data_IF_864073021439
#
_entry.id   IF_864073021439
#
_cell.length_a   1.000
_cell.length_b   1.000
_cell.length_c   1.000
_cell.angle_alpha   90.00
_cell.angle_beta   90.00
_cell.angle_gamma   90.00
#
_symmetry.space_group_name_H-M   'P 1'
#
loop_
_entity.id
_entity.type
_entity.pdbx_description
1 polymer ?
#
# COMPACT_ATOMS: atom_id res chain seq x y z
N UNK A 1 20.58 -2.25 -60.81
CA UNK A 1 19.67 -2.36 -61.63
C UNK A 1 18.25 -2.26 -60.26
N UNK A 2 17.63 -1.51 -60.30
CA UNK A 2 16.04 -1.58 -59.22
C UNK A 2 15.23 -2.39 -59.47
N UNK A 3 14.70 -3.26 -58.85
CA UNK A 3 13.84 -4.00 -58.93
C UNK A 3 12.68 -3.77 -58.03
N UNK A 4 11.61 -3.48 -58.92
CA UNK A 4 10.25 -3.19 -58.51
C UNK A 4 9.72 -4.01 -57.88
N UNK A 5 9.46 -4.26 -56.57
CA UNK A 5 8.45 -5.10 -55.75
C UNK A 5 7.03 -5.56 -55.71
N UNK A 6 6.24 -5.88 -56.04
CA UNK A 6 5.00 -6.13 -56.16
C UNK A 6 4.46 -6.36 -54.05
N UNK A 7 3.66 -4.69 -54.02
CA UNK A 7 3.46 -4.54 -52.68
C UNK A 7 1.54 -4.65 -52.88
N UNK A 8 1.22 -5.57 -51.57
CA UNK A 8 -0.37 -5.67 -51.52
C UNK A 8 -0.23 -5.13 -50.52
N UNK A 9 -0.80 -3.79 -50.42
CA UNK A 9 -1.36 -3.33 -49.05
C UNK A 9 -2.28 -4.14 -48.41
N UNK A 10 -3.00 -4.97 -48.84
CA UNK A 10 -4.73 -5.35 -47.84
C UNK A 10 -4.51 -6.53 -47.40
N UNK A 11 -2.79 -6.70 -47.14
CA UNK A 11 -3.05 -8.16 -46.32
C UNK A 11 -2.01 -7.63 -45.37
N UNK A 12 -2.58 -7.67 -43.78
CA UNK A 12 -2.14 -7.16 -42.76
C UNK A 12 -1.84 -8.91 -41.74
N UNK A 13 -0.74 -8.44 -40.89
CA UNK A 13 0.07 -9.31 -40.21
C UNK A 13 0.15 -8.76 -39.05
N UNK A 14 -0.16 -9.72 -37.95
CA UNK A 14 0.62 -9.14 -36.21
C UNK A 14 1.78 -9.96 -36.29
N UNK A 15 3.02 -9.26 -35.60
CA UNK A 15 3.96 -10.22 -35.24
C UNK A 15 3.98 -10.27 -33.60
N UNK A 16 4.91 -11.53 -33.18
CA UNK A 16 4.82 -12.15 -31.87
C UNK A 16 6.26 -12.48 -31.97
N UNK A 17 6.47 -11.74 -31.25
CA UNK A 17 8.14 -11.47 -30.59
C UNK A 17 8.59 -12.61 -29.36
N UNK A 18 8.15 -13.43 -29.83
CA UNK A 18 8.38 -14.73 -28.67
C UNK A 18 9.60 -15.08 -28.44
N UNK A 19 10.11 -14.87 -26.83
CA UNK A 19 11.17 -14.84 -26.25
C UNK A 19 11.83 -15.82 -26.07
N UNK A 20 11.42 -16.95 -26.56
CA UNK A 20 12.58 -18.09 -26.84
C UNK A 20 13.03 -18.79 -28.19
N UNK A 21 13.81 -19.49 -27.65
CA UNK A 21 13.70 -19.91 -29.43
C UNK A 21 12.98 -21.64 -29.67
N UNK A 22 12.09 -21.10 -31.37
CA UNK A 22 11.29 -22.10 -31.55
C UNK A 22 11.43 -22.92 -32.58
N UNK A 23 11.73 -24.29 -31.39
CA UNK A 23 11.72 -25.45 -32.62
C UNK A 23 10.65 -26.44 -32.51
N UNK A 24 9.08 -26.14 -31.90
CA UNK A 24 8.28 -26.67 -32.15
C UNK A 24 7.23 -25.58 -32.37
N UNK A 25 6.27 -25.65 -33.64
CA UNK A 25 5.38 -24.20 -33.26
C UNK A 25 4.41 -24.52 -32.58
N UNK A 26 3.77 -26.05 -32.48
CA UNK A 26 2.57 -26.03 -31.23
C UNK A 26 2.86 -25.84 -30.05
N UNK A 27 4.16 -26.56 -29.53
CA UNK A 27 4.52 -26.23 -28.23
C UNK A 27 4.48 -24.99 -28.15
N UNK A 28 5.59 -23.92 -28.57
CA UNK A 28 5.41 -22.65 -28.74
C UNK A 28 3.64 -22.12 -28.64
N UNK A 29 2.72 -22.69 -29.59
CA UNK A 29 1.20 -21.87 -28.99
C UNK A 29 0.60 -22.60 -28.22
N UNK A 30 1.34 -23.54 -27.27
CA UNK A 30 0.86 -23.79 -26.08
C UNK A 30 1.07 -23.36 -25.37
N UNK A 31 2.27 -22.64 -24.64
CA UNK A 31 2.74 -21.58 -23.85
C UNK A 31 2.35 -20.52 -24.02
N UNK A 32 1.68 -20.07 -25.59
CA UNK A 32 0.86 -18.66 -25.32
C UNK A 32 -0.84 -19.36 -24.80
N UNK A 33 -1.68 -20.11 -24.50
CA UNK A 33 -2.81 -20.32 -24.32
C UNK A 33 -3.36 -21.43 -25.76
N UNK A 34 -2.75 -21.66 -26.88
CA UNK A 34 -3.47 -21.76 -27.83
C UNK A 34 -3.17 -20.98 -29.25
N UNK A 35 -3.80 -21.59 -30.22
CA UNK A 35 -4.22 -20.66 -31.28
C UNK A 35 -5.42 -20.07 -31.27
N UNK A 36 -6.29 -20.13 -30.03
CA UNK A 36 -7.71 -19.36 -30.03
C UNK A 36 -6.93 -18.42 -29.60
N UNK A 37 -6.46 -18.80 -28.03
CA UNK A 37 -6.57 -17.66 -27.00
C UNK A 37 -5.52 -16.91 -27.39
N UNK A 38 -4.87 -16.95 -28.36
CA UNK A 38 -3.18 -16.06 -29.36
C UNK A 38 -4.81 -14.95 -30.60
N UNK A 39 -5.72 -15.67 -31.37
CA UNK A 39 -6.12 -15.16 -31.93
C UNK A 39 -7.43 -14.03 -31.47
N UNK A 40 -7.76 -14.83 -29.95
CA UNK A 40 -8.91 -13.37 -29.40
C UNK A 40 -8.12 -12.38 -28.36
N UNK A 41 -6.84 -12.51 -28.29
CA UNK A 41 -5.89 -11.47 -28.03
C UNK A 41 -5.65 -10.18 -29.17
N UNK A 42 -5.16 -10.97 -30.36
CA UNK A 42 -4.76 -10.16 -31.37
C UNK A 42 -6.06 -9.32 -31.66
N UNK A 43 -6.87 -9.59 -31.43
CA UNK A 43 -8.65 -9.04 -31.73
C UNK A 43 -9.18 -8.46 -31.42
N UNK A 44 -7.77 -7.63 -30.10
CA UNK A 44 -8.64 -7.14 -29.07
C UNK A 44 -7.29 -5.96 -28.91
N UNK A 45 -7.93 -4.65 -28.56
CA UNK A 45 -6.91 -3.89 -28.54
C UNK A 45 -5.96 -3.46 -27.07
N UNK A 46 -6.65 -4.07 -25.97
CA UNK A 46 -6.51 -3.34 -24.51
C UNK A 46 -5.43 -4.91 -23.99
N UNK A 47 -5.85 -5.95 -23.98
CA UNK A 47 -5.42 -7.35 -23.96
C UNK A 47 -4.09 -7.30 -24.13
N UNK A 48 -3.36 -7.99 -22.91
CA UNK A 48 -1.85 -7.98 -23.15
C UNK A 48 -1.62 -9.90 -23.53
N UNK A 49 -0.68 -10.16 -24.44
CA UNK A 49 -0.77 -11.45 -24.45
C UNK A 49 0.16 -12.25 -23.53
N UNK A 50 -0.01 -13.07 -22.72
CA UNK A 50 0.16 -14.22 -22.12
C UNK A 50 0.61 -15.41 -21.99
N UNK A 51 2.13 -15.31 -21.45
CA UNK A 51 3.29 -16.64 -21.56
C UNK A 51 3.30 -17.19 -21.10
N UNK A 52 2.94 -18.57 -20.69
CA UNK A 52 3.35 -19.32 -19.60
C UNK A 52 4.62 -20.46 -19.88
N UNK A 53 5.34 -20.69 -19.27
CA UNK A 53 6.09 -20.98 -19.13
C UNK A 53 5.96 -22.83 -19.06
N UNK A 54 5.20 -23.36 -18.01
CA UNK A 54 4.99 -24.18 -17.77
C UNK A 54 3.30 -24.47 -17.77
N UNK A 55 2.70 -24.54 -19.06
CA UNK A 55 0.68 -24.75 -19.06
C UNK A 55 0.00 -25.36 -18.44
N UNK A 56 0.55 -26.13 -17.94
CA UNK A 56 0.21 -27.27 -17.17
C UNK A 56 0.34 -27.12 -15.48
N UNK A 57 0.96 -26.07 -15.25
CA UNK A 57 1.08 -25.71 -13.50
C UNK A 57 -0.26 -24.36 -13.40
N UNK A 58 -0.93 -24.89 -12.87
CA UNK A 58 -2.09 -23.89 -12.43
C UNK A 58 -1.65 -22.52 -11.61
N UNK A 59 -0.35 -22.71 -11.10
CA UNK A 59 0.19 -21.87 -10.53
C UNK A 59 1.44 -20.83 -11.47
N UNK A 60 1.49 -21.34 -12.33
CA UNK A 60 2.32 -20.86 -13.29
C UNK A 60 2.07 -19.16 -13.32
N UNK A 61 2.74 -18.39 -13.18
CA UNK A 61 2.70 -16.46 -13.42
C UNK A 61 3.09 -16.50 -14.89
N UNK A 62 2.20 -15.95 -15.79
CA UNK A 62 2.49 -15.92 -17.23
C UNK A 62 3.53 -14.46 -16.73
N UNK A 63 4.09 -14.39 -17.95
CA UNK A 63 5.19 -13.25 -18.49
C UNK A 63 3.90 -12.73 -19.69
N UNK A 64 4.18 -11.37 -19.34
CA UNK A 64 3.20 -10.94 -20.29
C UNK A 64 3.67 -10.16 -21.63
N UNK A 65 3.41 -10.21 -23.43
CA UNK A 65 3.85 -9.59 -24.52
C UNK A 65 2.68 -8.08 -24.37
N UNK A 66 3.32 -7.18 -24.56
CA UNK A 66 2.81 -5.78 -24.82
C UNK A 66 2.68 -5.46 -25.84
N UNK A 67 1.53 -4.82 -26.47
CA UNK A 67 1.20 -4.69 -27.96
C UNK A 67 1.88 -3.36 -28.20
N UNK A 68 2.47 -3.41 -29.01
CA UNK A 68 3.50 -2.21 -29.39
C UNK A 68 2.59 -1.72 -30.87
N UNK A 69 2.57 -0.49 -31.50
CA UNK A 69 2.43 -0.31 -32.88
C UNK A 69 4.19 -0.09 -33.47
N UNK A 70 3.65 -0.94 -34.48
CA UNK A 70 5.04 -0.95 -35.26
C UNK A 70 4.79 -1.23 -37.11
N UNK A 71 5.36 -0.26 -37.93
CA UNK A 71 5.85 -0.71 -39.14
C UNK A 71 6.37 -1.37 -39.74
N UNK A 72 6.19 -2.42 -39.98
CA UNK A 72 6.96 -3.79 -40.65
C UNK A 72 6.22 -4.14 -42.09
N UNK A 73 7.35 -5.04 -42.58
CA UNK A 73 6.72 -5.38 -43.88
C UNK A 73 7.40 -7.05 -44.37
N UNK A 74 6.67 -7.63 -43.80
CA UNK A 74 6.95 -9.37 -44.08
C UNK A 74 7.56 -9.28 -45.32
N UNK A 75 8.73 -10.00 -45.39
CA UNK A 75 9.47 -10.82 -46.95
C UNK A 75 9.80 -12.19 -46.90
N UNK A 76 9.08 -12.82 -48.39
CA UNK A 76 9.68 -13.67 -48.53
C UNK A 76 10.51 -13.99 -49.35
N UNK A 77 11.87 -14.69 -48.90
CA UNK A 77 13.20 -14.60 -49.48
C UNK A 77 13.31 -16.36 -49.85
N UNK A 78 13.02 -16.61 -51.24
CA UNK A 78 13.04 -17.98 -51.70
C UNK A 78 14.55 -18.00 -52.33
N UNK A 79 15.64 -18.64 -51.68
CA UNK A 79 16.91 -18.54 -52.54
C UNK A 79 17.58 -20.24 -53.06
N UNK A 80 17.43 -19.71 -54.52
CA UNK A 80 17.43 -20.93 -55.62
C UNK A 80 19.40 -20.92 -55.39
N UNK A 81 19.79 -21.97 -55.26
CA UNK A 81 21.22 -22.97 -55.69
C UNK A 81 21.30 -24.10 -56.43
N UNK A 82 22.54 -23.40 -57.09
CA UNK A 82 23.07 -24.43 -58.27
C UNK A 82 23.15 -25.96 -57.87
N UNK A 83 22.59 -26.88 -58.46
CA UNK A 83 22.77 -28.26 -56.79
C UNK A 83 24.20 -28.96 -57.70
N UNK A 84 25.02 -28.40 -59.06
CA UNK A 84 26.32 -29.06 -59.61
C UNK A 84 27.35 -28.38 -59.15
N UNK A 85 27.16 -26.92 -58.83
CA UNK A 85 27.90 -26.00 -58.78
C UNK A 85 27.65 -25.19 -57.83
N UNK A 86 28.38 -25.08 -56.43
CA UNK A 86 28.65 -24.61 -55.69
C UNK A 86 29.33 -23.01 -55.66
N UNK A 87 30.36 -23.13 -56.50
CA UNK A 87 30.29 -21.44 -56.37
C UNK A 87 30.01 -20.58 -57.24
N UNK A 88 28.98 -20.99 -57.74
CA UNK A 88 28.08 -20.26 -58.20
C UNK A 88 27.44 -19.05 -57.82
N UNK A 89 27.12 -17.91 -57.28
CA UNK A 89 26.67 -17.39 -56.73
C UNK A 89 24.77 -17.46 -56.49
N UNK A 90 24.23 -17.40 -55.15
CA UNK A 90 22.53 -17.76 -55.20
C UNK A 90 21.72 -17.00 -55.79
N UNK A 91 20.74 -17.13 -56.30
CA UNK A 91 19.78 -16.66 -56.93
C UNK A 91 18.43 -16.04 -55.98
N UNK A 92 18.25 -15.08 -55.57
CA UNK A 92 17.22 -14.50 -54.66
C UNK A 92 16.48 -14.17 -55.09
N UNK A 93 15.10 -14.51 -54.86
CA UNK A 93 13.67 -14.33 -55.22
C UNK A 93 13.27 -13.56 -54.10
N UNK A 94 12.82 -12.39 -53.67
CA UNK A 94 11.71 -11.74 -52.71
C UNK A 94 10.99 -11.06 -53.24
N UNK A 95 10.04 -11.53 -51.98
CA UNK A 95 7.99 -11.44 -52.90
C UNK A 95 8.09 -10.14 -51.44
N UNK A 96 6.96 -9.30 -51.08
CA UNK A 96 6.08 -8.45 -50.40
C UNK A 96 5.23 -9.63 -49.91
N UNK A 97 5.20 -10.04 -48.64
CA UNK A 97 3.61 -10.90 -48.55
C UNK A 97 2.72 -9.77 -47.88
N UNK A 98 2.66 -9.09 -47.21
CA UNK A 98 1.80 -7.92 -46.23
C UNK A 98 2.93 -7.02 -45.64
N UNK A 99 2.00 -6.18 -44.60
CA UNK A 99 2.94 -5.18 -43.89
C UNK A 99 2.69 -5.67 -42.37
N UNK A 100 3.26 -5.36 -41.40
CA UNK A 100 2.56 -5.51 -39.80
C UNK A 100 2.56 -4.14 -39.75
N UNK A 101 1.62 -4.15 -38.68
CA UNK A 101 1.22 -2.41 -37.88
C UNK A 101 0.72 -2.70 -36.42
N UNK A 102 1.06 -4.09 -36.24
CA UNK A 102 1.15 -4.23 -34.64
C UNK A 102 2.16 -5.20 -33.91
N UNK A 103 3.36 -5.40 -32.85
CA UNK A 103 3.86 -6.61 -32.74
C UNK A 103 3.60 -6.43 -31.34
N UNK A 104 4.05 -8.11 -30.59
CA UNK A 104 3.61 -8.37 -29.28
C UNK A 104 4.70 -8.56 -28.75
N UNK A 105 5.38 -8.33 -27.85
CA UNK A 105 7.20 -8.19 -27.36
C UNK A 105 6.91 -8.33 -25.80
N UNK A 106 7.96 -9.46 -25.60
CA UNK A 106 7.59 -9.53 -23.86
C UNK A 106 8.65 -9.17 -23.32
N UNK A 107 8.77 -7.62 -23.34
CA UNK A 107 9.58 -7.10 -22.46
C UNK A 107 9.95 -6.85 -20.80
N UNK A 108 8.53 -6.84 -20.67
CA UNK A 108 8.54 -6.98 -19.07
C UNK A 108 8.95 -8.17 -18.03
N UNK A 109 9.33 -7.74 -17.31
CA UNK A 109 9.57 -9.14 -16.14
C UNK A 109 8.23 -10.12 -15.49
N UNK A 110 8.84 -11.20 -15.62
CA UNK A 110 8.15 -12.36 -15.28
C UNK A 110 8.11 -11.93 -13.63
N UNK A 111 6.75 -11.98 -13.00
CA UNK A 111 6.38 -12.08 -11.25
C UNK A 111 7.09 -13.33 -11.41
N UNK A 112 7.52 -13.68 -10.06
CA UNK A 112 7.73 -14.85 -9.03
C UNK A 112 7.33 -16.24 -9.35
N UNK A 113 8.19 -17.02 -9.50
CA UNK A 113 7.44 -18.21 -9.67
C UNK A 113 7.95 -19.16 -8.49
N UNK A 114 6.61 -19.91 -8.26
CA UNK A 114 6.93 -21.05 -6.81
C UNK A 114 6.81 -22.68 -8.11
N UNK A 115 7.27 -23.17 -7.93
CA UNK A 115 7.40 -24.14 -8.53
C UNK A 115 7.33 -25.68 -7.61
N UNK A 116 6.32 -26.62 -7.27
CA UNK A 116 6.35 -27.71 -6.31
C UNK A 116 7.28 -28.58 -6.39
N UNK A 117 8.38 -28.12 -6.36
CA UNK A 117 9.89 -29.11 -6.55
C UNK A 117 9.79 -29.72 -5.19
N UNK A 118 9.96 -31.03 -4.95
CA UNK A 118 10.88 -31.72 -3.80
C UNK A 118 11.73 -32.46 -4.17
N UNK A 119 12.78 -32.66 -2.90
CA UNK A 119 14.07 -33.62 -3.20
C UNK A 119 13.67 -34.71 -2.91
N UNK A 120 13.58 -35.37 -4.29
CA UNK A 120 13.16 -37.28 -4.00
C UNK A 120 14.62 -38.10 -3.51
N UNK A 121 14.91 -38.88 -3.03
CA UNK A 121 16.18 -39.70 -2.95
C UNK A 121 15.78 -40.80 -4.13
N UNK A 122 17.02 -40.77 -4.85
CA UNK A 122 17.53 -41.65 -6.49
C UNK A 122 16.91 -43.68 -5.67
N UNK A 123 17.49 -43.49 -4.44
CA UNK A 123 17.19 -45.14 -4.09
C UNK A 123 17.21 -44.95 -2.93
N UNK A 124 16.93 -46.14 -1.92
CA UNK A 124 16.54 -46.05 -0.72
C UNK A 124 17.97 -46.63 0.21
N UNK A 125 19.05 -45.93 -0.71
CA UNK A 125 20.23 -46.20 0.18
C UNK A 125 20.40 -44.87 1.15
N UNK A 126 20.77 -44.48 1.93
CA UNK A 126 20.93 -43.31 2.84
C UNK A 126 22.08 -42.36 2.66
N UNK A 127 22.81 -42.92 1.51
CA UNK A 127 23.73 -41.61 1.06
C UNK A 127 23.24 -41.37 -0.74
N UNK A 128 22.07 -41.85 -1.00
CA UNK A 128 21.65 -41.38 -2.57
C UNK A 128 21.57 -40.35 -2.78
N UNK A 129 22.39 -39.78 -3.75
CA UNK A 129 21.90 -38.05 -4.19
C UNK A 129 20.59 -37.80 -4.66
N UNK A 130 19.55 -36.94 -3.90
CA UNK A 130 18.56 -36.48 -3.98
C UNK A 130 18.18 -35.26 -5.44
N UNK A 131 17.18 -36.15 -5.86
CA UNK A 131 16.76 -35.18 -7.40
C UNK A 131 15.98 -34.33 -6.92
N UNK A 132 15.40 -33.20 -7.61
CA UNK A 132 14.12 -33.08 -7.76
C UNK A 132 13.44 -33.16 -8.54
N UNK A 133 11.80 -33.64 -7.84
CA UNK A 133 10.92 -33.96 -8.71
C UNK A 133 9.70 -32.82 -8.35
N UNK A 134 8.86 -33.03 -9.71
CA UNK A 134 7.95 -31.60 -10.14
C UNK A 134 6.43 -32.71 -9.44
N UNK A 135 6.12 -32.02 -8.22
CA UNK A 135 5.12 -33.04 -7.72
C UNK A 135 4.02 -32.59 -7.48
N UNK A 136 3.29 -31.95 -8.51
CA UNK A 136 2.35 -31.06 -8.44
C UNK A 136 1.05 -31.98 -7.77
N UNK A 137 0.90 -33.15 -8.27
CA UNK A 137 0.00 -34.27 -8.09
C UNK A 137 -0.18 -34.37 -6.52
N UNK A 138 0.94 -33.87 -5.90
CA UNK A 138 0.50 -34.41 -4.54
C UNK A 138 0.25 -32.71 -3.40
N UNK A 139 0.24 -31.64 -4.26
CA UNK A 139 -0.01 -30.86 -3.77
C UNK A 139 -1.60 -29.84 -4.14
N UNK A 140 -1.73 -30.85 -4.95
CA UNK A 140 -3.81 -30.42 -5.81
C UNK A 140 -3.95 -31.73 -6.18
N UNK A 141 -5.54 -32.28 -5.84
CA UNK A 141 -6.30 -33.33 -6.45
C UNK A 141 -5.77 -33.38 -8.18
N UNK A 142 -6.20 -34.51 -8.65
CA UNK A 142 -6.33 -34.14 -9.94
C UNK A 142 -7.66 -34.49 -10.56
N UNK A 143 -8.87 -35.22 -9.70
CA UNK A 143 -10.26 -34.56 -9.96
C UNK A 143 -10.66 -35.09 -8.87
N UNK A 144 -12.04 -34.40 -8.76
CA UNK A 144 -12.92 -34.53 -7.82
C UNK A 144 -12.93 -36.13 -6.85
N UNK A 145 -12.99 -36.63 -7.87
CA UNK A 145 -12.61 -38.06 -7.57
C UNK A 145 -11.53 -39.00 -6.73
N UNK A 146 -10.56 -38.08 -6.51
CA UNK A 146 -9.01 -38.45 -5.96
C UNK A 146 -9.46 -38.81 -4.37
N UNK A 147 -10.03 -40.16 -4.20
CA UNK A 147 -10.10 -40.22 -2.55
C UNK A 147 -8.70 -40.56 -1.54
N UNK A 148 -7.41 -40.41 -2.52
CA UNK A 148 -6.05 -40.70 -1.81
C UNK A 148 -5.89 -39.64 -1.89
N UNK A 149 -6.22 -38.76 -2.35
CA UNK A 149 -5.58 -37.21 -2.12
C UNK A 149 -6.42 -36.77 -0.49
N UNK A 150 -7.67 -36.91 -0.83
CA UNK A 150 -8.61 -36.03 0.71
C UNK A 150 -8.32 -37.48 1.62
N UNK A 151 -8.19 -38.16 1.71
CA UNK A 151 -7.99 -39.12 2.90
C UNK A 151 -6.83 -38.87 3.70
N UNK A 152 -5.54 -37.94 2.92
CA UNK A 152 -4.82 -37.41 3.32
C UNK A 152 -4.59 -36.98 4.90
N UNK A 153 -3.99 -36.92 6.07
CA UNK A 153 -4.67 -36.04 7.44
C UNK A 153 -3.81 -34.94 7.62
N UNK A 154 -2.97 -34.38 6.07
CA UNK A 154 -2.54 -33.03 6.80
C UNK A 154 -2.09 -32.63 5.11
N UNK A 155 -2.33 -32.56 4.24
CA UNK A 155 -2.68 -31.71 2.85
C UNK A 155 -1.29 -30.53 3.30
N UNK A 156 -0.63 -30.61 2.70
CA UNK A 156 -0.33 -28.64 2.22
C UNK A 156 -0.44 -27.93 1.70
N UNK A 157 -1.44 -27.33 2.17
CA UNK A 157 -2.13 -26.28 1.79
C UNK A 157 -0.84 -25.08 1.04
N UNK A 158 -1.00 -25.49 -0.64
CA UNK A 158 -0.27 -24.17 -1.28
C UNK A 158 -1.12 -22.95 -1.83
N UNK A 159 -1.51 -22.23 -0.97
CA UNK A 159 -2.59 -20.80 -1.45
C UNK A 159 -0.93 -19.88 -1.56
N UNK A 160 -1.33 -19.81 -3.33
CA UNK A 160 0.48 -19.06 -3.22
C UNK A 160 -0.99 -17.24 -3.81
N UNK A 161 -0.27 -15.89 -3.40
CA UNK A 161 -0.66 -14.93 -3.62
C UNK A 161 -0.94 -15.13 -5.40
N UNK A 162 -2.07 -13.98 -5.96
CA UNK A 162 -2.14 -14.42 -7.24
C UNK A 162 -0.83 -13.13 -7.80
N UNK A 163 -0.37 -12.31 -6.85
CA UNK A 163 0.75 -11.66 -7.36
C UNK A 163 1.57 -11.95 -6.59
N UNK A 164 2.65 -11.74 -6.97
CA UNK A 164 4.03 -11.35 -5.90
C UNK A 164 4.54 -10.51 -5.44
N UNK A 165 4.97 -10.06 -7.48
CA UNK A 165 5.40 -8.36 -7.58
C UNK A 165 4.09 -7.90 -8.50
N UNK A 166 3.83 -6.40 -7.56
CA UNK A 166 2.88 -5.64 -8.12
C UNK A 166 3.39 -4.82 -9.22
N UNK A 167 4.55 -5.23 -9.75
CA UNK A 167 4.85 -4.16 -11.02
C UNK A 167 5.96 -5.45 -11.41
N UNK A 168 5.96 -5.43 -13.04
CA UNK A 168 6.75 -6.32 -13.95
C UNK A 168 7.45 -4.88 -14.23
N UNK A 169 7.80 -3.96 -14.15
CA UNK A 169 8.93 -2.95 -14.77
C UNK A 169 9.79 -3.09 -13.37
N UNK A 170 11.36 -2.36 -14.02
CA UNK A 170 12.52 -2.65 -13.52
C UNK A 170 12.35 -1.17 -13.00
N UNK A 171 11.79 -0.25 -11.87
CA UNK A 171 12.14 0.73 -11.24
C UNK A 171 13.55 1.18 -11.91
N UNK A 172 13.44 2.55 -12.70
CA UNK A 172 14.56 2.95 -13.23
C UNK A 172 14.74 4.30 -12.04
N UNK A 173 14.64 4.37 -11.22
CA UNK A 173 14.80 4.86 -10.31
C UNK A 173 16.30 4.85 -9.16
N UNK A 174 17.27 5.84 -9.56
CA UNK A 174 18.51 5.47 -8.80
C UNK A 174 18.26 5.16 -6.92
N UNK A 175 18.58 4.45 -6.59
CA UNK A 175 18.55 3.94 -5.56
C UNK A 175 19.40 5.37 -4.70
N UNK A 176 19.05 6.30 -4.15
CA UNK A 176 19.89 6.78 -3.24
C UNK A 176 20.45 6.33 -2.53
N UNK A 177 22.40 6.17 -3.28
CA UNK A 177 23.68 5.70 -2.07
C UNK A 177 23.29 7.20 -1.75
N UNK A 178 22.91 7.04 -0.30
CA UNK A 178 23.26 7.89 0.67
C UNK A 178 24.83 8.49 0.91
N UNK A 179 25.03 9.49 0.67
CA UNK A 179 25.88 10.06 0.21
C UNK A 179 27.21 9.59 1.01
N UNK A 180 28.50 8.87 0.53
CA UNK A 180 29.83 9.02 1.39
C UNK A 180 29.97 8.24 3.19
N UNK A 181 29.14 7.36 3.51
CA UNK A 181 29.21 6.84 4.53
C UNK A 181 30.49 5.60 4.28
N UNK A 182 32.01 5.54 4.33
CA UNK A 182 32.91 4.43 4.45
C UNK A 182 32.26 3.13 4.70
N UNK A 183 32.16 1.93 3.67
CA UNK A 183 31.21 0.83 4.01
C UNK A 183 31.89 -0.21 4.42
N UNK A 184 32.48 0.18 5.46
CA UNK A 184 33.07 -0.58 7.44
C UNK A 184 31.74 -1.07 7.58
N UNK A 185 30.67 -0.82 7.62
CA UNK A 185 29.34 -1.05 8.67
C UNK A 185 28.49 -1.46 7.42
N UNK A 186 28.46 -2.24 6.21
CA UNK A 186 27.59 -3.30 6.39
C UNK A 186 27.50 -4.40 5.87
N UNK A 187 27.37 -5.16 7.01
CA UNK A 187 26.99 -6.72 6.95
C UNK A 187 25.87 -6.75 6.70
N UNK A 188 25.05 -7.30 5.71
CA UNK A 188 23.69 -8.28 4.98
C UNK A 188 22.86 -7.98 6.00
N UNK A 189 22.28 -7.33 6.51
CA UNK A 189 21.56 -7.09 7.73
C UNK A 189 20.61 -5.65 7.69
N UNK A 190 19.80 -5.02 6.68
CA UNK A 190 19.63 -3.68 6.77
C UNK A 190 19.44 -3.76 8.16
N UNK A 191 20.01 -2.28 8.40
CA UNK A 191 19.64 -1.87 9.98
C UNK A 191 18.07 -0.85 9.54
N UNK A 192 17.50 -1.76 9.94
CA UNK A 192 16.31 -0.99 9.96
C UNK A 192 16.64 0.09 10.63
N UNK A 193 16.83 1.42 10.43
CA UNK A 193 17.02 2.72 10.88
C UNK A 193 15.94 2.17 12.13
N UNK A 194 16.21 1.96 13.50
CA UNK A 194 15.15 1.42 14.66
C UNK A 194 14.37 2.25 14.72
N UNK A 195 13.06 1.79 14.18
CA UNK A 195 11.21 2.92 13.41
C UNK A 195 11.55 3.41 15.04
N UNK A 196 11.50 4.61 15.45
CA UNK A 196 11.39 5.56 16.79
C UNK A 196 10.30 4.83 17.35
N UNK A 197 9.38 3.47 17.32
CA UNK A 197 8.29 3.60 18.16
C UNK A 197 9.00 2.58 19.48
N UNK A 198 9.40 3.69 19.73
CA UNK A 198 9.64 3.90 22.08
C UNK A 198 8.30 3.97 22.32
N UNK A 199 6.93 3.43 21.81
CA UNK A 199 6.13 3.36 22.20
C UNK A 199 5.48 2.63 23.24
N UNK A 200 5.08 2.18 24.54
CA UNK A 200 4.05 0.96 24.58
C UNK A 200 2.96 0.61 23.91
N UNK A 201 3.01 0.45 22.83
CA UNK A 201 2.08 -0.48 21.86
C UNK A 201 1.44 -1.68 22.94
N UNK A 202 0.15 -1.93 23.13
CA UNK A 202 -0.73 -2.40 23.69
C UNK A 202 -2.15 -2.68 23.15
N UNK A 203 -2.07 -4.66 22.77
CA UNK A 203 -3.67 -4.78 22.34
C UNK A 203 -4.56 -4.64 23.55
N UNK A 204 -5.30 -4.10 23.16
CA UNK A 204 -6.94 -3.91 23.95
C UNK A 204 -7.13 -5.76 24.55
N UNK A 205 -7.50 -6.06 25.61
CA UNK A 205 -8.20 -6.89 25.63
C UNK A 205 -9.29 -6.74 27.24
N UNK A 206 -9.85 -7.59 27.57
CA UNK A 206 -10.80 -7.85 28.73
C UNK A 206 -9.84 -8.17 30.24
N UNK A 207 -8.48 -9.03 29.76
CA UNK A 207 -8.46 -9.88 31.14
C UNK A 207 -7.12 -9.03 31.98
N UNK A 208 -6.52 -8.21 30.88
CA UNK A 208 -4.79 -7.75 31.12
C UNK A 208 -5.00 -6.41 31.88
N UNK A 209 -3.96 -6.36 32.85
CA UNK A 209 -3.93 -4.88 33.57
C UNK A 209 -2.91 -4.07 33.14
N UNK A 210 -3.60 -2.88 32.26
CA UNK A 210 -2.57 -1.94 31.58
C UNK A 210 -1.51 -1.32 32.42
N UNK A 211 -0.65 -0.76 31.40
CA UNK A 211 0.60 0.19 32.52
C UNK A 211 0.22 1.19 33.08
N UNK A 212 0.77 1.47 34.22
CA UNK A 212 0.22 2.52 35.45
C UNK A 212 1.56 3.21 35.33
N UNK A 213 2.24 3.47 34.37
CA UNK A 213 3.69 4.18 34.49
C UNK A 213 4.64 4.23 33.04
N UNK A 214 5.63 4.49 32.60
CA UNK A 214 6.29 4.74 31.85
C UNK A 214 7.38 3.56 31.90
N UNK A 215 8.29 3.31 31.17
CA UNK A 215 9.12 2.13 31.19
C UNK A 215 10.35 2.99 31.86
N UNK A 216 11.50 2.81 32.40
CA UNK A 216 12.78 3.77 32.89
C UNK A 216 13.53 4.17 32.04
N UNK A 217 13.13 3.20 30.77
CA UNK A 217 14.31 3.75 29.67
C UNK A 217 13.77 5.05 28.44
N UNK A 218 12.43 5.00 28.58
CA UNK A 218 11.72 6.33 28.01
C UNK A 218 12.66 7.40 28.68
N UNK A 219 12.18 7.37 30.11
CA UNK A 219 12.47 8.70 30.71
C UNK A 219 13.81 9.26 31.06
N UNK A 220 14.99 8.00 30.67
CA UNK A 220 16.23 8.51 30.43
C UNK A 220 16.40 9.08 28.80
N UNK A 221 15.61 8.28 27.88
CA UNK A 221 15.80 8.87 26.83
C UNK A 221 15.31 10.40 26.64
N UNK A 222 13.74 10.82 27.18
CA UNK A 222 13.41 11.84 27.14
C UNK A 222 14.89 13.24 28.00
N UNK A 223 15.37 12.93 28.60
CA UNK A 223 16.17 13.81 29.19
C UNK A 223 17.44 14.18 28.31
N UNK A 224 17.60 12.89 27.28
CA UNK A 224 18.42 13.14 26.30
C UNK A 224 17.98 14.15 24.90
N UNK A 225 17.22 13.78 24.77
CA UNK A 225 16.56 14.92 23.40
C UNK A 225 16.15 16.07 23.93
N UNK A 226 16.20 17.04 24.43
CA UNK A 226 16.37 18.26 25.19
C UNK A 226 14.80 18.85 24.42
N UNK A 227 13.78 18.42 25.35
CA UNK A 227 12.69 18.89 25.36
C UNK A 227 12.33 19.86 26.66
N UNK A 228 12.15 21.01 26.54
CA UNK A 228 11.87 21.99 27.18
C UNK A 228 10.63 21.59 28.47
N UNK A 229 10.81 21.87 29.44
CA UNK A 229 9.73 21.37 31.12
C UNK A 229 8.82 21.89 30.45
N UNK A 230 8.61 23.21 29.61
CA UNK A 230 7.44 23.88 30.00
C UNK A 230 6.38 23.24 28.17
N UNK A 231 7.16 22.58 27.41
CA UNK A 231 6.79 21.97 26.60
C UNK A 231 6.17 20.29 27.47
N UNK A 232 7.19 19.98 27.95
CA UNK A 232 6.58 18.70 28.73
C UNK A 232 5.07 19.36 29.18
N UNK A 233 5.31 20.02 30.37
CA UNK A 233 4.08 20.33 30.99
C UNK A 233 2.61 20.73 30.09
N UNK A 234 2.60 21.34 29.00
CA UNK A 234 1.78 21.46 28.55
C UNK A 234 0.97 20.33 28.01
N UNK A 235 2.04 19.29 27.45
CA UNK A 235 0.91 17.56 27.26
C UNK A 235 0.76 16.94 28.15
N UNK A 236 1.24 17.52 29.18
CA UNK A 236 1.08 16.39 30.69
C UNK A 236 -0.40 17.14 30.89
N UNK A 237 -0.54 18.66 31.34
CA UNK A 237 -1.73 18.82 31.56
C UNK A 237 -2.88 18.68 30.40
N UNK A 238 -2.51 18.30 29.02
CA UNK A 238 -3.72 18.67 28.00
C UNK A 238 -4.02 16.18 28.19
N UNK A 239 -3.38 15.68 29.24
CA UNK A 239 -3.46 14.65 29.77
C UNK A 239 -4.58 14.29 31.00
N UNK A 240 -4.33 15.13 31.77
CA UNK A 240 -4.95 15.16 33.03
C UNK A 240 -6.26 16.14 32.81
N UNK A 241 -6.32 17.09 32.13
CA UNK A 241 -8.35 17.28 31.23
C UNK A 241 -8.34 16.30 30.90
N UNK A 242 -7.99 15.36 29.92
CA UNK A 242 -8.47 14.35 28.91
C UNK A 242 -7.66 13.28 29.35
N UNK A 243 -7.59 12.25 29.17
CA UNK A 243 -6.85 11.03 29.53
C UNK A 243 -6.92 10.38 28.17
N UNK A 244 -7.35 10.61 27.36
CA UNK A 244 -7.56 9.74 25.82
C UNK A 244 -7.86 10.57 24.83
N UNK A 245 -6.52 10.78 23.84
CA UNK A 245 -6.17 11.56 22.67
C UNK A 245 -5.42 10.79 20.99
N UNK A 246 -5.82 11.75 20.30
CA UNK A 246 -4.69 11.38 18.84
C UNK A 246 -4.08 12.03 19.30
N UNK A 247 -2.65 11.82 17.97
CA UNK A 247 -1.86 12.37 17.71
C UNK A 247 -1.76 13.17 17.13
N UNK A 248 -2.89 14.23 16.18
CA UNK A 248 -3.53 15.32 15.71
C UNK A 248 -3.93 15.83 16.43
N UNK A 249 -4.31 15.85 17.59
CA UNK A 249 -5.15 16.58 18.19
C UNK A 249 -3.83 17.04 19.24
N UNK A 250 -3.42 16.40 19.62
CA UNK A 250 -2.27 16.65 21.18
C UNK A 250 -1.83 17.93 20.15
N UNK A 251 -1.00 17.22 18.57
CA UNK A 251 0.06 18.73 17.82
C UNK A 251 -0.89 19.82 17.95
N UNK A 252 -1.81 19.71 17.43
CA UNK A 252 -2.80 20.48 17.33
C UNK A 252 -3.10 21.26 18.91
N UNK A 253 -3.42 21.44 19.74
CA UNK A 253 -3.77 21.68 21.39
C UNK A 253 -2.54 22.07 21.92
N UNK A 254 -1.44 21.28 21.81
CA UNK A 254 -0.11 21.47 22.48
C UNK A 254 0.49 22.61 22.02
N UNK A 255 -0.01 22.87 20.33
CA UNK A 255 1.53 23.59 19.64
C UNK A 255 3.07 23.11 19.71
N UNK A 256 2.97 21.75 20.14
CA UNK A 256 4.66 21.21 19.76
C UNK A 256 4.91 20.39 19.10
N UNK A 257 6.13 20.80 18.60
CA UNK A 257 6.35 20.74 17.41
C UNK A 257 6.21 18.80 17.05
N UNK A 258 6.34 18.15 16.18
CA UNK A 258 6.33 17.13 15.58
C UNK A 258 7.40 15.56 16.45
N UNK A 259 8.86 16.12 16.37
CA UNK A 259 9.57 15.61 16.71
C UNK A 259 9.66 15.83 18.36
N UNK A 260 9.64 16.69 18.97
CA UNK A 260 9.02 16.91 20.19
C UNK A 260 7.99 16.22 21.00
N UNK A 261 6.89 16.01 20.24
CA UNK A 261 5.85 15.26 21.17
C UNK A 261 6.04 13.72 20.89
N UNK A 262 7.44 13.32 20.05
CA UNK A 262 7.34 11.98 19.84
C UNK A 262 8.23 11.17 21.15
N UNK A 263 8.69 12.53 21.45
CA UNK A 263 9.84 11.90 22.75
C UNK A 263 9.01 12.36 23.83
N UNK A 264 8.34 13.35 24.22
CA UNK A 264 6.75 13.35 24.95
C UNK A 264 5.90 12.48 25.82
N UNK A 265 5.04 11.65 24.50
CA UNK A 265 4.37 11.03 24.73
C UNK A 265 4.23 9.77 25.44
N UNK A 266 5.42 9.16 24.93
CA UNK A 266 5.96 7.88 25.26
C UNK A 266 6.01 7.73 26.83
N UNK A 267 6.31 8.68 27.61
CA UNK A 267 6.69 9.31 29.00
C UNK A 267 5.24 9.58 30.02
N UNK A 268 4.21 9.54 29.03
CA UNK A 268 2.95 9.82 29.69
C UNK A 268 1.58 8.93 29.42
N UNK A 269 1.71 8.15 28.03
CA UNK A 269 0.88 7.50 27.75
C UNK A 269 1.44 6.23 26.76
N UNK A 270 0.45 5.30 26.99
CA UNK A 270 0.54 4.23 26.00
C UNK A 270 -0.49 4.11 24.87
N UNK A 271 -0.29 3.23 24.11
CA UNK A 271 -0.92 3.15 22.56
C UNK A 271 -1.67 1.94 22.32
N UNK A 272 -3.08 2.28 22.11
CA UNK A 272 -3.64 0.96 21.90
C UNK A 272 -3.72 0.74 20.86
N UNK A 273 -3.56 -0.84 19.80
CA UNK A 273 -3.26 -1.09 18.32
C UNK A 273 -4.34 -1.69 17.61
N UNK A 274 -5.72 -2.35 19.07
CA UNK A 274 -6.27 -2.98 18.56
C UNK A 274 -7.67 -2.03 19.53
N UNK A 275 -8.91 -2.82 19.03
CA UNK A 275 -10.07 -2.18 20.27
C UNK A 275 -10.80 -0.88 19.81
N UNK A 276 -12.12 -0.31 21.01
CA UNK A 276 -13.01 0.31 20.94
C UNK A 276 -11.92 1.90 20.88
N UNK A 277 -10.59 1.22 21.35
CA UNK A 277 -9.57 2.69 21.86
C UNK A 277 -8.31 2.47 20.90
N UNK A 278 -8.59 1.92 19.78
CA UNK A 278 -7.62 1.40 18.64
C UNK A 278 -6.88 2.78 18.68
N UNK A 279 -5.42 2.93 17.96
CA UNK A 279 -5.40 4.53 17.39
C UNK A 279 -5.19 5.54 17.93
N UNK A 280 -5.18 5.50 19.98
CA UNK A 280 -5.59 6.39 20.58
C UNK A 280 -4.40 6.35 21.70
N UNK A 281 -3.86 7.64 22.13
CA UNK A 281 -3.01 7.40 23.25
C UNK A 281 -3.82 7.29 24.95
N UNK A 282 -3.89 6.76 25.36
CA UNK A 282 -4.00 6.70 26.90
C UNK A 282 -3.37 6.82 28.13
N UNK A 283 -3.37 7.69 28.64
CA UNK A 283 -2.91 8.03 29.72
C UNK A 283 -2.30 7.35 30.73
N UNK A 284 -1.34 6.87 31.16
CA UNK A 284 -0.90 5.63 31.86
C UNK A 284 -2.10 5.84 33.73
N UNK A 285 -1.98 4.73 33.79
CA UNK A 285 -2.88 4.50 35.27
C UNK A 285 -4.93 4.60 34.58
N UNK A 286 -4.44 5.07 33.38
CA UNK A 286 -6.22 5.46 33.13
C UNK A 286 -6.33 3.58 32.53
N UNK A 287 -8.17 3.43 33.04
CA UNK A 287 -8.21 2.00 32.59
C UNK A 287 -9.88 2.54 31.70
N UNK A 288 -9.81 2.91 30.43
CA UNK A 288 -11.06 2.96 30.02
C UNK A 288 -12.42 1.79 30.01
N UNK A 289 -11.88 1.39 30.22
CA UNK A 289 -12.69 -0.24 30.50
C UNK A 289 -13.95 0.14 32.18
N UNK A 290 -13.18 0.88 32.74
CA UNK A 290 -13.88 0.93 34.70
C UNK A 290 -14.67 2.36 34.54
N UNK A 291 -14.84 3.54 33.28
CA UNK A 291 -15.12 4.54 33.19
C UNK A 291 -16.10 4.79 31.84
N UNK A 292 -17.04 4.78 32.12
CA UNK A 292 -18.39 5.19 31.21
C UNK A 292 -17.98 6.53 30.49
N UNK A 293 -17.23 7.57 31.01
CA UNK A 293 -17.30 8.69 30.24
C UNK A 293 -16.30 8.46 28.97
N UNK A 294 -15.35 7.33 28.75
CA UNK A 294 -14.71 6.78 28.15
C UNK A 294 -15.30 6.76 26.93
N UNK A 295 -16.64 6.53 26.64
CA UNK A 295 -17.21 6.44 25.65
C UNK A 295 -17.05 6.98 24.63
N UNK A 296 -16.95 8.80 25.21
CA UNK A 296 -16.83 9.84 24.07
C UNK A 296 -15.61 10.06 23.37
N UNK A 297 -14.98 9.38 24.02
CA UNK A 297 -13.22 8.78 23.70
C UNK A 297 -13.04 7.45 22.71
N UNK A 298 -13.91 7.37 22.52
CA UNK A 298 -13.73 5.69 21.91
C UNK A 298 -13.44 6.19 20.33
N UNK A 299 -12.85 5.45 19.34
CA UNK A 299 -12.67 5.32 18.25
C UNK A 299 -13.41 5.17 17.16
N UNK A 300 -13.59 6.61 16.41
CA UNK A 300 -14.73 6.79 15.05
C UNK A 300 -13.85 6.52 13.61
N UNK A 301 -14.22 5.49 13.37
CA UNK A 301 -13.18 5.25 11.85
C UNK A 301 -14.40 5.61 10.64
N UNK A 302 -14.02 6.61 9.69
CA UNK A 302 -14.43 6.97 9.05
C UNK A 302 -14.05 6.87 7.94
N UNK A 303 -14.04 6.50 6.47
CA UNK A 303 -13.45 6.03 5.30
C UNK A 303 -14.61 6.42 4.17
N UNK A 304 -14.06 7.28 3.40
CA UNK A 304 -14.57 8.18 1.81
C UNK A 304 -14.77 6.98 1.07
N UNK A 305 -15.58 6.24 0.17
CA UNK A 305 -15.28 5.77 -1.16
C UNK A 305 -15.94 6.29 -1.86
N UNK A 306 -15.43 7.40 -3.48
CA UNK A 306 -15.90 7.84 -4.38
C UNK A 306 -16.78 7.51 -5.49
N UNK A 307 -17.63 7.70 -5.84
CA UNK A 307 -17.89 7.74 -7.09
C UNK A 307 -17.11 9.55 -7.88
N UNK A 308 -17.23 8.99 -9.06
CA UNK A 308 -17.19 10.20 -9.99
C UNK A 308 -17.27 11.92 -9.02
N UNK A 309 -16.36 12.77 -8.92
CA UNK A 309 -17.01 13.82 -8.80
C UNK A 309 -16.38 14.14 -7.37
N UNK A 310 -16.00 13.13 -6.54
CA UNK A 310 -15.20 13.73 -4.67
C UNK A 310 -13.65 13.29 -4.49
N UNK A 311 -13.36 12.94 -5.81
CA UNK A 311 -12.35 12.25 -5.55
C UNK A 311 -11.32 13.84 -6.14
N UNK A 312 -12.17 14.43 -6.61
CA UNK A 312 -11.56 15.96 -6.81
C UNK A 312 -10.70 16.99 -5.80
N UNK A 313 -11.69 16.79 -4.74
CA UNK A 313 -11.06 17.41 -3.50
C UNK A 313 -10.82 16.81 -2.23
N UNK A 314 -11.00 15.54 -2.09
CA UNK A 314 -10.17 15.13 -0.87
C UNK A 314 -9.28 14.01 -1.51
N UNK A 315 -8.54 13.92 -0.88
CA UNK A 315 -7.35 13.47 -1.43
C UNK A 315 -6.71 12.22 -0.27
N UNK A 316 -6.12 11.11 -0.20
CA UNK A 316 -5.06 10.18 1.04
C UNK A 316 -4.69 11.38 1.36
N UNK A 317 -4.24 11.12 2.49
CA UNK A 317 -3.24 12.11 3.59
C UNK A 317 -2.15 12.34 3.09
N UNK A 318 -1.54 11.00 2.61
CA UNK A 318 -0.13 11.76 1.78
C UNK A 318 -0.05 12.30 0.86
N UNK A 319 -1.26 11.71 -0.52
CA UNK A 319 -1.76 13.01 -1.66
C UNK A 319 -1.75 14.23 -1.19
N UNK A 320 -2.40 14.67 0.04
CA UNK A 320 -2.83 15.41 0.36
C UNK A 320 -1.34 16.37 0.56
N UNK A 321 -0.58 16.04 1.49
CA UNK A 321 0.49 16.41 2.04
C UNK A 321 1.99 16.74 0.81
N UNK A 322 1.98 15.92 -0.12
CA UNK A 322 2.47 15.88 -1.29
C UNK A 322 2.43 16.59 -2.44
N UNK A 323 1.25 17.08 -2.23
CA UNK A 323 0.16 18.34 -3.26
C UNK A 323 0.97 19.46 -2.16
N UNK A 324 0.48 19.87 -0.91
CA UNK A 324 1.45 21.14 -0.02
C UNK A 324 2.62 21.28 0.12
N UNK A 325 3.57 20.02 -0.30
CA UNK A 325 4.71 20.26 -0.05
C UNK A 325 5.25 21.35 -2.01
N UNK A 326 4.58 20.79 -2.82
CA UNK A 326 4.79 21.14 -4.20
C UNK A 326 5.06 22.53 -4.49
N UNK A 327 5.38 23.06 -5.33
CA UNK A 327 5.90 24.66 -5.80
C UNK A 327 4.09 25.23 -6.32
N UNK A 328 3.36 24.10 -6.82
CA UNK A 328 2.43 24.23 -6.98
C UNK A 328 1.23 24.48 -6.00
N UNK A 329 1.33 24.28 -5.01
CA UNK A 329 0.72 24.39 -4.04
C UNK A 329 0.40 26.13 -3.48
N UNK A 330 1.59 26.97 -3.98
CA UNK A 330 1.37 28.33 -3.58
C UNK A 330 0.50 28.58 -4.42
N UNK A 331 0.08 28.24 -5.77
CA UNK A 331 -0.86 29.23 -6.80
C UNK A 331 -2.18 28.48 -6.51
N UNK A 332 -2.45 27.48 -6.13
CA UNK A 332 -4.01 27.10 -6.13
C UNK A 332 -4.52 27.85 -5.44
N UNK A 333 -6.37 28.03 -5.20
CA UNK A 333 -6.94 28.79 -4.19
C UNK A 333 -7.35 28.14 -3.59
N UNK A 334 -6.78 27.89 -2.11
CA UNK A 334 -7.30 27.41 -0.62
C UNK A 334 -8.73 27.24 -1.03
N UNK A 335 -9.02 25.58 -1.26
CA UNK A 335 -10.38 24.70 -1.09
C UNK A 335 -11.23 25.66 0.07
N UNK A 336 -12.12 26.18 0.26
CA UNK A 336 -12.59 26.59 1.52
C UNK A 336 -13.30 25.40 2.21
N UNK A 337 -14.08 24.67 1.39
CA UNK A 337 -14.86 23.64 1.55
C UNK A 337 -14.32 21.77 2.23
N UNK A 338 -13.01 21.82 2.37
CA UNK A 338 -11.98 20.87 2.63
C UNK A 338 -11.28 21.59 3.69
N UNK A 339 -11.34 20.50 4.97
CA UNK A 339 -10.89 20.95 6.51
C UNK A 339 -8.95 20.60 6.29
N UNK A 340 -9.13 21.41 6.94
CA UNK A 340 -7.25 21.62 6.89
C UNK A 340 -6.29 20.16 7.47
N UNK A 341 -5.74 19.89 6.42
CA UNK A 341 -5.09 18.47 6.86
C UNK A 341 -5.03 18.49 8.62
N UNK A 342 -4.08 19.41 9.31
CA UNK A 342 -3.53 19.41 10.43
C UNK A 342 -4.93 19.65 11.44
N UNK A 343 -6.23 19.84 10.82
CA UNK A 343 -7.03 20.35 11.92
C UNK A 343 -7.69 18.81 12.77
N UNK A 344 -7.70 18.55 13.85
CA UNK A 344 -8.09 17.18 14.10
C UNK A 344 -9.83 17.26 14.45
N UNK A 345 -10.34 17.40 14.32
CA UNK A 345 -11.80 18.26 14.66
C UNK A 345 -12.88 18.16 13.02
N UNK A 346 -13.84 17.06 13.42
CA UNK A 346 -14.69 17.04 12.18
C UNK A 346 -15.77 17.88 12.30
N UNK A 347 -15.89 19.23 11.26
CA UNK A 347 -16.70 20.00 11.51
C UNK A 347 -17.63 19.61 10.47
N UNK A 348 -19.47 19.79 10.90
CA UNK A 348 -20.07 19.76 9.83
C UNK A 348 -20.53 20.57 8.57
N UNK A 349 -19.87 21.65 8.42
CA UNK A 349 -19.98 22.67 7.35
C UNK A 349 -18.64 22.18 5.95
N UNK A 350 -17.89 21.45 6.61
CA UNK A 350 -16.81 21.24 5.53
C UNK A 350 -16.24 19.52 5.27
N UNK A 351 -15.90 19.49 4.35
CA UNK A 351 -15.49 17.97 4.02
C UNK A 351 -14.62 17.57 4.66
N UNK A 352 -14.01 16.35 4.88
CA UNK A 352 -12.84 15.49 6.18
C UNK A 352 -11.75 15.68 4.94
N UNK A 353 -10.83 15.87 6.11
CA UNK A 353 -9.43 16.52 5.44
C UNK A 353 -8.79 15.19 4.88
N UNK A 354 -9.00 14.31 4.74
CA UNK A 354 -8.54 13.09 4.08
C UNK A 354 -9.74 11.87 3.99
N UNK A 355 -9.86 11.15 3.28
CA UNK A 355 -10.36 10.13 2.67
C UNK A 355 -10.59 9.04 3.64
N UNK A 356 -9.85 8.71 4.49
CA UNK A 356 -9.67 8.35 5.55
C UNK A 356 -9.30 9.24 6.99
N UNK A 357 -10.21 9.02 7.91
CA UNK A 357 -10.06 10.05 9.24
C UNK A 357 -10.56 8.76 10.90
N UNK A 358 -9.07 8.80 11.34
CA UNK A 358 -9.51 7.91 12.68
C UNK A 358 -9.51 9.61 13.50
N UNK A 359 -10.67 9.29 14.25
CA UNK A 359 -11.01 10.40 15.12
C UNK A 359 -11.69 9.80 16.87
N UNK A 360 -11.94 10.71 17.60
CA UNK A 360 -12.69 10.07 18.54
C UNK A 360 -14.27 10.95 18.50
N UNK A 361 -15.22 9.77 18.91
CA UNK A 361 -16.68 10.47 18.84
C UNK A 361 -16.94 11.71 19.14
N UNK A 362 -16.36 12.14 20.69
CA UNK A 362 -16.11 14.10 20.76
C UNK A 362 -15.79 15.16 19.72
N UNK A 363 -15.06 13.96 18.84
CA UNK A 363 -14.28 15.16 18.05
C UNK A 363 -14.97 15.20 16.58
N UNK A 364 -16.18 14.48 16.41
CA UNK A 364 -17.16 14.53 15.38
C UNK A 364 -18.44 15.72 16.10
N UNK A 365 -17.82 17.12 15.46
CA UNK A 365 -18.97 18.13 16.56
C UNK A 365 -20.03 18.61 15.27
N UNK A 366 -20.71 17.13 15.12
CA UNK A 366 -22.33 16.97 14.38
C UNK A 366 -23.45 17.22 15.42
N UNK A 367 -24.31 17.90 15.43
CA UNK A 367 -24.86 17.75 16.47
C UNK A 367 -25.66 16.75 16.95
N UNK A 368 -26.07 16.27 15.89
CA UNK A 368 -27.21 14.95 15.97
C UNK A 368 -26.23 13.75 16.49
N UNK A 369 -25.17 13.42 16.04
CA UNK A 369 -23.91 12.21 16.81
C UNK A 369 -23.46 12.93 18.32
N UNK A 370 -23.56 14.08 18.43
CA UNK A 370 -23.18 14.29 20.37
C UNK A 370 -24.50 14.31 20.89
N UNK A 371 -25.75 14.60 20.38
CA UNK A 371 -26.92 14.71 21.33
C UNK A 371 -27.35 13.00 21.32
N UNK A 372 -26.84 12.03 20.15
CA UNK A 372 -27.04 10.71 20.34
C UNK A 372 -25.83 9.81 21.71
N UNK A 373 -24.54 10.62 21.38
CA UNK A 373 -23.64 9.77 22.97
C UNK A 373 -24.63 10.51 24.28
N UNK A 374 -25.04 11.72 24.36
CA UNK A 374 -25.34 12.25 25.45
C UNK A 374 -27.28 11.36 25.70
N UNK A 375 -27.47 10.84 25.41
CA UNK A 375 -28.97 9.73 25.12
C UNK A 375 -28.58 8.79 25.65
N UNK A 376 -26.99 8.30 25.51
CA UNK A 376 -26.91 6.81 25.65
C UNK A 376 -27.08 6.44 27.51
N UNK A 377 -28.31 5.60 27.84
CA UNK A 377 -27.88 5.45 28.90
C UNK A 377 -26.97 5.44 30.04
N UNK A 378 -27.18 5.65 30.80
CA UNK A 378 -25.98 5.22 32.32
C UNK A 378 -26.02 3.52 32.27
N UNK A 379 -25.25 3.14 32.05
CA UNK A 379 -25.33 1.77 32.19
C UNK A 379 -25.35 1.15 33.97
N UNK A 380 -26.00 0.58 33.90
CA UNK A 380 -26.75 -0.33 35.31
C UNK A 380 -25.16 -1.27 36.32
N UNK A 381 -25.38 -0.34 37.44
CA UNK A 381 -24.71 -0.73 38.37
C UNK A 381 -23.96 -2.68 38.13
N UNK A 382 -22.53 -2.35 37.82
CA UNK A 382 -22.20 -3.84 36.94
C UNK A 382 -22.01 -4.05 35.52
N UNK A 383 -22.36 -3.07 34.94
CA UNK A 383 -22.27 -3.40 33.54
C UNK A 383 -20.81 -3.17 33.13
N UNK A 384 -20.42 -4.48 32.56
CA UNK A 384 -18.96 -4.97 31.68
C UNK A 384 -19.08 -3.98 30.34
N UNK A 385 -17.68 -3.58 29.97
CA UNK A 385 -17.34 -3.23 28.80
C UNK A 385 -17.51 -4.09 27.61
N UNK A 386 -17.60 -3.86 26.49
CA UNK A 386 -17.58 -4.72 25.28
C UNK A 386 -16.64 -4.67 24.91
N UNK A 387 -15.79 -5.62 24.39
CA UNK A 387 -14.46 -6.21 23.79
C UNK A 387 -14.42 -5.22 22.52
N UNK A 388 -15.45 -5.35 21.66
CA UNK A 388 -15.51 -4.46 20.56
C UNK A 388 -16.07 -3.93 20.15
N UNK A 389 -17.56 -2.71 20.79
CA UNK A 389 -17.68 -1.74 20.73
C UNK A 389 -17.83 -0.73 21.93
N UNK A 390 -16.96 -1.36 23.20
CA UNK A 390 -16.52 -0.73 24.03
C UNK A 390 -17.67 -0.31 25.20
N UNK A 391 -17.87 0.90 25.13
CA UNK A 391 -19.53 1.22 26.25
C UNK A 391 -20.64 1.89 25.44
N UNK A 392 -20.09 1.72 23.87
CA UNK A 392 -21.33 1.98 22.96
C UNK A 392 -22.43 0.73 22.28
N UNK A 393 -23.63 0.87 21.95
CA UNK A 393 -24.53 0.17 21.69
C UNK A 393 -23.98 -0.63 20.40
N UNK A 394 -24.14 -1.95 19.73
CA UNK A 394 -23.87 -2.50 18.62
C UNK A 394 -24.53 -1.58 17.37
N UNK A 395 -24.35 -1.22 16.40
CA UNK A 395 -24.24 -0.92 15.33
C UNK A 395 -24.41 1.13 15.32
N UNK A 396 -23.84 1.22 16.86
CA UNK A 396 -23.55 2.82 16.76
C UNK A 396 -22.52 3.15 15.80
N UNK A 397 -21.39 2.98 15.89
CA UNK A 397 -20.89 3.34 14.25
C UNK A 397 -21.31 3.32 13.14
N UNK A 398 -22.47 2.25 12.73
CA UNK A 398 -22.72 2.80 11.73
C UNK A 398 -23.98 3.45 11.37
N UNK A 399 -24.53 3.91 12.28
CA UNK A 399 -25.42 5.23 12.35
C UNK A 399 -24.81 6.10 12.16
N UNK A 400 -23.70 6.62 12.62
CA UNK A 400 -22.85 7.73 13.16
C UNK A 400 -22.43 7.73 11.46
N UNK A 401 -21.50 6.30 10.99
CA UNK A 401 -21.19 6.55 9.80
C UNK A 401 -22.32 7.61 8.40
N UNK A 402 -23.33 6.81 8.72
CA UNK A 402 -24.53 6.87 8.01
C UNK A 402 -25.12 8.39 8.60
N UNK A 403 -24.97 9.05 9.18
CA UNK A 403 -25.14 10.36 9.19
C UNK A 403 -24.05 11.44 8.65
N UNK A 404 -22.73 11.01 8.83
CA UNK A 404 -21.20 11.79 8.29
C UNK A 404 -21.71 11.81 6.83
N UNK A 405 -21.61 10.01 6.07
CA UNK A 405 -22.13 10.23 4.52
C UNK A 405 -23.69 11.76 4.41
N UNK A 406 -24.25 11.53 5.20
CA UNK A 406 -25.63 11.94 4.42
C UNK A 406 -25.26 13.42 4.52
N UNK A 407 -24.53 13.89 5.57
CA UNK A 407 -23.81 15.35 5.66
C UNK A 407 -23.10 15.72 5.03
N UNK A 408 -22.02 15.15 4.22
CA UNK A 408 -21.08 15.23 3.37
C UNK A 408 -21.78 15.05 1.76
N UNK A 409 -22.81 14.26 1.71
CA UNK A 409 -23.41 14.03 0.41
C UNK A 409 -24.55 15.53 0.11
N UNK A 410 -25.02 15.82 1.42
CA UNK A 410 -25.42 17.18 1.09
C UNK A 410 -25.19 18.45 1.62
N UNK A 411 -23.27 18.25 1.40
CA UNK A 411 -22.87 19.71 1.45
C UNK A 411 -21.54 19.65 -0.23
N UNK A 412 -21.99 18.23 -0.71
CA UNK A 412 -21.34 18.29 -1.73
C UNK A 412 -22.27 18.43 -3.13
N UNK A 413 -24.08 18.05 -2.63
CA UNK A 413 -24.86 18.90 -3.35
C UNK A 413 -24.86 19.90 -3.72
N UNK A 414 -25.28 20.45 -2.35
CA UNK A 414 -24.87 22.07 -2.33
C UNK A 414 -24.24 22.78 -3.07
N UNK A 415 -23.01 22.29 -3.23
CA UNK A 415 -21.74 22.59 -3.90
C UNK A 415 -22.14 22.84 -4.90
N UNK A 416 -22.34 21.49 -6.03
CA UNK A 416 -22.22 20.78 -7.32
C UNK A 416 -23.58 21.53 -7.58
N UNK A 417 -24.89 21.68 -7.06
CA UNK A 417 -25.75 22.17 -7.42
C UNK A 417 -25.86 23.80 -7.89
N UNK A 418 -24.49 24.68 -7.82
CA UNK A 418 -23.67 25.75 -8.59
C UNK A 418 -23.18 25.67 -9.33
N UNK A 419 -22.81 24.25 -9.57
CA UNK A 419 -21.63 23.95 -10.95
C UNK A 419 -22.44 22.45 -11.90
N UNK A 420 -23.36 22.37 -11.40
CA UNK A 420 -23.94 21.16 -12.92
C UNK A 420 -23.53 19.56 -12.37
N UNK A 421 -22.97 19.73 -12.00
CA UNK A 421 -22.56 17.75 -11.19
C UNK A 421 -23.48 16.91 -10.19
N UNK A 422 -23.69 15.94 -10.03
CA UNK A 422 -24.05 15.07 -9.63
C UNK A 422 -23.33 14.04 -8.76
N UNK A 423 -23.14 14.32 -7.62
CA UNK A 423 -21.48 13.29 -7.16
C UNK A 423 -22.76 11.99 -5.55
N UNK A 424 -22.08 11.02 -5.69
CA UNK A 424 -22.72 10.19 -5.06
C UNK A 424 -21.53 10.07 -3.90
N UNK A 425 -21.46 9.32 -2.66
CA UNK A 425 -20.95 9.02 -1.64
C UNK A 425 -21.01 8.21 -0.94
N UNK A 426 -20.60 6.71 -0.45
CA UNK A 426 -20.61 6.07 -0.01
C UNK A 426 -19.69 5.50 1.04
N UNK A 427 -20.18 5.00 2.40
CA UNK A 427 -19.60 4.86 3.28
C UNK A 427 -19.63 2.97 3.30
N UNK A 428 -18.09 3.03 3.74
CA UNK A 428 -17.98 0.94 3.22
C UNK A 428 -17.81 0.69 5.25
N UNK A 429 -18.77 -0.58 5.35
CA UNK A 429 -17.93 -0.82 6.77
C UNK A 429 -17.02 -2.17 6.54
N UNK A 430 -15.84 -1.56 7.72
CA UNK A 430 -14.92 -2.47 8.13
C UNK A 430 -14.41 -4.05 7.60
N UNK A 431 -15.75 -4.75 6.79
CA UNK A 431 -15.26 -6.13 6.97
C UNK A 431 -15.43 -6.29 5.27
N UNK A 432 -16.41 -5.29 4.41
CA UNK A 432 -16.57 -5.62 3.07
C UNK A 432 -15.02 -4.97 1.73
N UNK A 433 -13.61 -4.68 2.88
CA UNK A 433 -12.42 -4.44 1.69
C UNK A 433 -11.49 -5.46 1.25
N UNK A 434 -11.68 -5.92 0.33
CA UNK A 434 -10.44 -6.72 -0.55
C UNK A 434 -9.41 -5.77 0.15
N UNK A 435 -8.04 -6.37 0.11
CA UNK A 435 -7.16 -5.76 1.13
C UNK A 435 -6.10 -5.15 0.29
N UNK A 436 -6.79 -3.75 -0.15
CA UNK A 436 -6.19 -2.63 -0.64
C UNK A 436 -4.78 -2.42 0.06
N UNK A 437 -4.23 -2.60 0.74
CA UNK A 437 -2.98 -2.16 1.83
C UNK A 437 -3.04 -1.07 2.46
N UNK A 438 -4.23 0.24 2.04
CA UNK A 438 -4.80 1.33 2.94
C UNK A 438 -4.63 1.15 4.49
N UNK A 439 -4.96 -0.48 5.15
CA UNK A 439 -4.86 0.07 6.65
C UNK A 439 -3.63 -0.48 7.06
N UNK A 440 -2.43 -1.07 6.64
CA UNK A 440 -1.44 -1.19 6.86
C UNK A 440 -0.48 0.11 6.72
N UNK A 441 -0.94 0.56 5.61
CA UNK A 441 -0.54 1.87 5.55
C UNK A 441 -1.44 3.19 6.60
N UNK A 442 -1.99 3.31 7.33
CA UNK A 442 -2.75 4.15 8.32
C UNK A 442 -1.64 3.85 9.23
N UNK A 443 -1.29 2.89 9.89
CA UNK A 443 -0.55 2.45 11.34
C UNK A 443 0.61 2.83 10.67
N UNK A 444 1.19 2.38 9.14
CA UNK A 444 2.98 2.95 9.07
C UNK A 444 2.69 4.32 9.10
N UNK A 445 1.62 5.06 8.52
CA UNK A 445 1.48 6.33 8.58
C UNK A 445 2.02 6.86 9.37
N UNK A 446 1.06 6.96 10.75
CA UNK A 446 1.29 7.56 11.93
C UNK A 446 2.84 7.25 12.62
N UNK A 447 3.24 6.34 12.00
CA UNK A 447 4.89 5.78 13.02
C UNK A 447 5.52 6.75 11.45
N UNK A 448 5.59 6.47 10.00
CA UNK A 448 6.51 7.26 9.12
C UNK A 448 6.47 8.54 8.95
N UNK A 449 5.37 8.93 9.69
CA UNK A 449 5.76 10.79 9.67
C UNK A 449 6.61 11.24 10.33
N UNK A 450 7.50 10.59 10.95
CA UNK A 450 8.77 10.52 11.29
C UNK A 450 9.78 11.15 10.16
N UNK A 451 9.94 10.54 9.28
CA UNK A 451 11.41 10.50 8.24
C UNK A 451 10.75 11.60 7.19
N UNK A 452 10.14 12.02 6.97
CA UNK A 452 9.80 13.06 5.75
C UNK A 452 10.31 14.76 6.21
N UNK A 453 9.92 15.14 7.93
CA UNK A 453 10.20 16.60 8.03
C UNK A 453 11.28 16.72 9.10
N UNK A 454 12.08 15.73 9.18
CA UNK A 454 13.57 15.98 9.32
C UNK A 454 14.59 16.38 8.31
N UNK A 455 14.39 16.09 7.02
CA UNK A 455 15.24 16.55 6.04
C UNK A 455 14.69 17.96 5.63
N UNK A 456 13.42 19.14 6.13
CA UNK A 456 13.56 19.87 5.68
C UNK A 456 13.59 20.82 6.77
N UNK A 457 14.06 20.65 7.81
CA UNK A 457 14.10 21.86 9.18
C UNK A 457 15.87 21.99 9.58
N UNK A 458 16.85 21.66 8.58
CA UNK A 458 17.80 21.76 8.55
C UNK A 458 18.59 23.19 8.01
N UNK A 459 17.69 24.14 8.41
CA UNK A 459 18.03 25.71 7.98
C UNK A 459 18.12 26.65 9.53
N UNK A 460 19.43 26.71 9.01
CA UNK A 460 20.41 27.87 9.69
C UNK A 460 20.33 27.96 11.28
N UNK A 461 21.01 27.03 12.25
CA UNK A 461 21.48 27.07 13.11
C UNK A 461 23.02 27.53 12.62
N UNK A 462 23.95 27.96 12.42
CA UNK A 462 25.45 28.12 12.73
C UNK A 462 25.64 28.90 13.92
N UNK A 463 25.91 27.88 15.08
CA UNK A 463 26.54 28.07 15.98
C UNK A 463 27.95 28.98 16.05
N UNK A 464 27.43 30.21 16.30
CA UNK A 464 28.33 31.22 16.46
C UNK A 464 29.62 31.36 17.27
N UNK A 465 29.63 30.50 18.07
CA UNK A 465 30.18 29.39 19.05
C UNK A 465 31.55 28.74 19.18
N UNK A 466 31.59 28.58 17.70
CA UNK A 466 32.44 27.71 17.27
C UNK A 466 33.87 28.59 16.77
N UNK A 467 33.72 29.32 16.01
CA UNK A 467 34.55 30.45 15.64
C UNK A 467 35.14 31.24 16.72
N UNK A 468 35.11 30.89 17.54
CA UNK A 468 35.48 31.51 19.05
C UNK A 468 36.94 30.44 20.00
N UNK A 469 36.35 29.02 18.85
CA UNK A 469 37.67 28.06 19.71
C UNK A 469 38.54 27.80 18.90
N UNK A 470 38.40 28.44 17.57
CA UNK A 470 39.84 28.05 16.63
C UNK A 470 40.77 29.54 16.49
N UNK A 471 40.04 30.76 17.21
CA UNK A 471 41.08 31.64 17.51
C UNK A 471 41.96 31.38 18.64
N UNK A 472 41.47 30.13 19.53
CA UNK A 472 42.70 30.97 20.77
C UNK A 472 43.33 29.50 20.24
N UNK A 473 43.63 28.83 19.66
CA UNK A 473 44.28 27.39 19.00
C UNK A 473 45.49 27.91 18.53
N UNK A 474 45.42 29.06 17.74
CA UNK A 474 46.73 30.12 17.12
C UNK A 474 46.89 31.24 17.41
N UNK A 475 47.26 31.64 18.80
CA UNK A 475 47.98 32.24 19.02
C UNK A 475 49.01 31.92 19.80
#
# INVERSE_FOLDING_TARGET
MSRQLSFNPRKEYELIEYPGRVVHPDRMLGTLGGIVNVSKVLGDEVKRLELRFHPQNPYNKPAFGDCTDKTGVLLSVTVRRHKRDKLRPPHYFVRVLGHCSRSFSFESLCDFQYLPLWPTPQSDNGLAATKLTYALEQTQPTDVTDLEFFKRGQSQLLCLPELFARVDLVHTGNYRIDGAEDGLQEVLGVLTKSTYDSYDVISFNMQDTFPTQADAQILKRLKVKYVSDEQFARVQKLFDECPIWTRIALLYESGVGTDKLKCIIPSLAFYFSNGPWRTLYVRYGYDPRKDFNSRHYQTFDFRLRFGTGVSEFVYSRKSAKLKMTSAAAAEEPKCDLVQNIDYPYFDEHKLPRSRQCMLRYCDVRIQKIQDMLEKIPTPLTGAICNERTGWLPPSFDAQVRQIVCATISDLLRSHYRKEHLMAEVEAVPQADEEDDGEDEETQEEDMELDDSQTMNSSENYVDKDIEQLFDNITS
#
